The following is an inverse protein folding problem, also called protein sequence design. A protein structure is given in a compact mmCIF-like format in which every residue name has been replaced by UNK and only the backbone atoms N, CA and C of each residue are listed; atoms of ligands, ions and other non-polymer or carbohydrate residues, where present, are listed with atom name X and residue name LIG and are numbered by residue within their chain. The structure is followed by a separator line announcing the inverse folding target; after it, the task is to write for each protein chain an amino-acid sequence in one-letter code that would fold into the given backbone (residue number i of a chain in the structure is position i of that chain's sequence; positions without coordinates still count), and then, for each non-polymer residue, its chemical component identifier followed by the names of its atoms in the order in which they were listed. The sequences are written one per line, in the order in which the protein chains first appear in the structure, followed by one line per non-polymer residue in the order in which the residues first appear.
data_IF_297026772638
#
_entry.id   IF_297026772638
#
_cell.length_a   1.000
_cell.length_b   1.000
_cell.length_c   1.000
_cell.angle_alpha   90.00
_cell.angle_beta   90.00
_cell.angle_gamma   90.00
#
_symmetry.space_group_name_H-M   'P 1'
#
loop_
_entity.id
_entity.type
_entity.pdbx_description
1 polymer ?
#
# COMPACT_ATOMS: atom_id res chain seq x y z
N UNK A 1 -19.93 29.30 73.47
CA UNK A 1 -18.79 28.70 72.59
C UNK A 1 -19.23 28.45 71.12
N UNK A 2 -18.73 28.80 70.78
CA UNK A 2 -18.98 28.60 69.20
C UNK A 2 -17.48 28.50 68.60
N UNK A 3 -17.34 26.98 68.01
CA UNK A 3 -16.02 26.17 67.92
C UNK A 3 -16.09 26.54 66.19
N UNK A 4 -15.45 27.10 65.63
CA UNK A 4 -14.63 27.48 64.13
C UNK A 4 -13.95 26.56 63.62
N UNK A 5 -14.35 25.66 62.73
CA UNK A 5 -13.93 24.66 61.91
C UNK A 5 -12.87 25.46 60.84
N UNK A 6 -11.40 25.68 60.63
CA UNK A 6 -11.05 25.61 59.81
C UNK A 6 -10.77 24.87 58.94
N UNK A 7 -11.36 24.72 57.74
CA UNK A 7 -10.89 23.86 56.39
C UNK A 7 -9.70 24.75 55.34
N UNK A 8 -8.66 23.72 55.79
CA UNK A 8 -7.96 24.04 54.73
C UNK A 8 -7.75 23.07 53.71
N UNK A 9 -8.11 23.80 52.45
CA UNK A 9 -7.84 23.32 50.68
C UNK A 9 -6.56 23.15 50.60
N UNK A 10 -5.96 22.00 50.36
CA UNK A 10 -4.66 21.80 50.11
C UNK A 10 -4.96 21.54 48.52
N UNK A 11 -4.83 22.41 47.71
CA UNK A 11 -4.80 22.72 46.37
C UNK A 11 -3.82 21.88 45.98
N UNK A 12 -3.45 20.40 45.59
CA UNK A 12 -2.71 20.10 44.66
C UNK A 12 -2.56 20.15 43.08
N UNK A 13 -1.62 21.21 43.02
CA UNK A 13 -1.14 21.98 41.90
C UNK A 13 -0.29 20.38 41.29
N UNK A 14 -0.74 19.33 40.45
CA UNK A 14 -0.03 18.63 39.60
C UNK A 14 0.59 19.17 38.68
N UNK A 15 1.63 18.64 38.58
CA UNK A 15 2.81 19.30 37.57
C UNK A 15 1.84 18.62 35.93
N UNK A 16 1.05 19.87 35.25
CA UNK A 16 0.87 19.25 34.00
C UNK A 16 2.38 19.72 33.30
N UNK A 17 2.66 18.29 33.02
CA UNK A 17 4.25 18.03 32.16
C UNK A 17 3.10 18.29 30.56
N UNK A 18 3.73 19.75 30.59
CA UNK A 18 3.48 20.09 28.85
C UNK A 18 4.65 19.41 28.52
N UNK A 19 4.04 18.44 27.31
CA UNK A 19 4.92 17.84 26.23
C UNK A 19 5.50 18.91 25.49
N UNK A 20 6.64 19.03 25.40
CA UNK A 20 7.47 19.25 24.31
C UNK A 20 6.37 19.80 22.99
N UNK A 21 6.07 20.88 22.13
CA UNK A 21 5.58 20.76 21.23
C UNK A 21 6.02 20.57 20.34
N UNK A 22 6.22 19.44 19.25
CA UNK A 22 7.06 18.81 17.97
C UNK A 22 7.44 19.87 17.31
N UNK A 23 8.61 19.74 16.92
CA UNK A 23 9.26 20.91 15.58
C UNK A 23 9.51 20.25 14.61
N UNK A 24 9.20 21.02 13.43
CA UNK A 24 9.31 20.28 12.43
C UNK A 24 10.74 20.14 11.93
N UNK A 25 10.97 18.95 11.31
CA UNK A 25 12.54 18.62 11.14
C UNK A 25 12.55 18.71 9.71
N UNK A 26 13.97 18.78 8.99
CA UNK A 26 14.38 18.15 7.53
C UNK A 26 14.95 16.66 7.55
N UNK A 27 14.40 16.07 6.84
CA UNK A 27 14.74 14.73 6.37
C UNK A 27 15.46 14.60 4.93
N UNK A 28 16.42 13.86 5.17
CA UNK A 28 17.17 13.81 3.66
C UNK A 28 17.34 11.98 2.96
N UNK A 29 16.87 11.79 1.74
CA UNK A 29 17.14 10.28 1.43
C UNK A 29 18.38 9.82 1.82
N UNK A 30 18.70 8.74 2.28
CA UNK A 30 20.30 8.04 1.96
C UNK A 30 20.49 8.06 0.78
N UNK A 31 19.82 7.99 -0.30
CA UNK A 31 19.82 7.81 -1.75
C UNK A 31 18.94 8.23 -2.56
N UNK A 32 18.96 8.64 -3.63
CA UNK A 32 17.94 8.85 -4.66
C UNK A 32 18.78 7.77 -5.91
N UNK A 33 17.58 7.21 -6.64
CA UNK A 33 17.22 6.10 -6.98
C UNK A 33 16.82 6.85 -8.47
N UNK A 34 17.66 6.92 -9.77
CA UNK A 34 17.72 7.15 -11.08
C UNK A 34 16.31 6.85 -11.39
N UNK A 35 15.45 8.27 -11.73
CA UNK A 35 13.96 7.93 -12.19
C UNK A 35 13.71 7.69 -13.94
N UNK A 36 13.38 6.77 -14.63
CA UNK A 36 12.91 7.13 -16.00
C UNK A 36 11.89 7.37 -16.08
N UNK A 37 11.24 8.31 -16.73
CA UNK A 37 9.55 8.35 -17.00
C UNK A 37 9.08 6.99 -16.89
N UNK A 38 7.78 6.69 -16.21
CA UNK A 38 7.23 5.26 -16.25
C UNK A 38 7.67 4.00 -15.43
N UNK A 39 8.93 4.49 -14.48
CA UNK A 39 9.09 3.54 -13.53
C UNK A 39 7.99 3.95 -12.41
N UNK A 40 7.97 2.79 -11.64
CA UNK A 40 7.08 3.00 -10.45
C UNK A 40 7.13 2.10 -8.93
N UNK A 41 7.56 2.46 -8.20
CA UNK A 41 7.78 1.63 -6.81
C UNK A 41 6.72 1.37 -6.21
N UNK A 42 5.96 0.59 -6.21
CA UNK A 42 4.37 -0.01 -5.47
C UNK A 42 4.97 -0.35 -3.96
N UNK A 43 5.76 -0.88 -3.58
CA UNK A 43 5.45 -1.59 -2.30
C UNK A 43 7.03 -1.81 -1.92
N UNK A 44 7.47 -1.73 -0.39
CA UNK A 44 8.44 -1.81 0.18
C UNK A 44 8.51 -3.16 1.68
N UNK A 45 9.81 -3.79 2.01
CA UNK A 45 9.25 -4.42 2.95
C UNK A 45 10.94 -4.52 3.14
N UNK A 46 10.92 -4.75 4.78
CA UNK A 46 12.19 -5.14 5.59
C UNK A 46 12.97 -6.02 6.36
N UNK A 47 13.89 -6.51 5.79
CA UNK A 47 14.51 -7.43 6.40
C UNK A 47 15.21 -7.25 7.52
N UNK A 48 16.15 -7.74 8.63
CA UNK A 48 16.65 -7.32 9.88
C UNK A 48 17.63 -6.35 9.04
N UNK A 49 18.40 -6.51 7.67
CA UNK A 49 19.26 -5.75 7.25
C UNK A 49 19.41 -5.26 6.36
N UNK A 50 18.63 -5.78 5.25
CA UNK A 50 18.00 -4.75 3.74
C UNK A 50 16.91 -4.71 3.50
N UNK A 51 16.68 -3.66 2.78
CA UNK A 51 15.32 -2.80 2.58
C UNK A 51 14.81 -3.40 0.97
N UNK A 52 14.22 -3.94 0.96
CA UNK A 52 13.74 -4.52 -0.44
C UNK A 52 12.39 -3.48 -1.10
N UNK A 53 12.43 -3.44 -2.35
CA UNK A 53 11.81 -2.54 -2.67
C UNK A 53 11.16 -3.45 -4.22
N UNK A 54 9.72 -3.21 -3.95
CA UNK A 54 9.33 -3.80 -5.55
C UNK A 54 8.93 -2.76 -6.67
N UNK A 55 8.50 -2.88 -8.01
CA UNK A 55 7.91 -2.03 -8.62
C UNK A 55 7.67 -2.43 -10.26
N UNK A 56 7.40 -1.51 -11.22
CA UNK A 56 7.30 -1.38 -12.39
C UNK A 56 8.58 -0.71 -12.85
N UNK A 57 8.81 -1.24 -14.49
CA UNK A 57 9.70 -0.41 -14.94
C UNK A 57 9.25 -0.69 -16.49
N UNK A 58 9.05 0.36 -17.54
CA UNK A 58 8.76 0.40 -18.66
C UNK A 58 10.27 0.58 -19.86
N UNK A 59 11.43 0.70 -18.64
CA UNK A 59 12.80 1.32 -19.84
C UNK A 59 13.64 -0.14 -19.94
N UNK A 60 14.00 -0.21 -21.23
CA UNK A 60 14.79 -1.12 -21.36
C UNK A 60 16.21 -1.30 -20.89
N UNK A 61 16.54 0.36 -20.62
CA UNK A 61 18.15 0.43 -20.37
C UNK A 61 17.92 1.17 -18.90
N UNK A 62 17.27 0.62 -17.67
CA UNK A 62 17.54 0.70 -16.07
C UNK A 62 19.05 0.97 -16.19
N UNK A 63 19.35 2.11 -15.06
CA UNK A 63 20.96 2.01 -14.67
C UNK A 63 20.68 1.32 -13.31
N UNK A 64 19.58 1.19 -12.67
CA UNK A 64 19.56 0.44 -11.61
C UNK A 64 18.89 -1.11 -11.26
N UNK A 65 18.00 -1.27 -12.36
CA UNK A 65 17.29 -2.62 -12.58
C UNK A 65 18.14 -3.21 -14.01
N UNK A 66 18.77 -4.68 -13.45
CA UNK A 66 19.11 -5.49 -14.55
C UNK A 66 18.45 -6.34 -15.39
N UNK A 67 18.85 -6.39 -16.53
CA UNK A 67 18.05 -7.49 -17.60
C UNK A 67 17.36 -6.87 -18.91
N UNK A 68 17.15 -7.60 -19.94
CA UNK A 68 16.51 -6.71 -21.10
C UNK A 68 14.93 -6.40 -20.42
N UNK A 69 14.30 -5.40 -20.88
CA UNK A 69 13.16 -5.40 -21.36
C UNK A 69 12.26 -6.92 -21.85
N UNK A 70 11.52 -7.34 -21.52
CA UNK A 70 10.60 -8.61 -22.02
C UNK A 70 9.36 -8.32 -22.43
N UNK A 71 8.41 -7.21 -21.78
CA UNK A 71 7.21 -6.87 -22.57
C UNK A 71 7.62 -5.28 -23.03
N UNK A 72 6.24 -4.53 -23.05
CA UNK A 72 6.17 -2.97 -22.83
C UNK A 72 6.88 -2.81 -21.04
N UNK A 73 6.22 -3.51 -20.41
CA UNK A 73 6.59 -3.34 -19.19
C UNK A 73 6.78 -4.29 -17.56
N UNK A 74 7.98 -4.61 -17.20
CA UNK A 74 8.68 -5.40 -16.62
C UNK A 74 7.97 -5.19 -15.03
N UNK A 75 7.82 -6.15 -14.24
CA UNK A 75 7.80 -6.27 -12.58
C UNK A 75 9.39 -6.54 -12.16
N UNK A 76 9.78 -5.19 -11.46
CA UNK A 76 11.15 -5.81 -10.20
C UNK A 76 11.48 -5.99 -8.99
N UNK A 77 12.16 -6.08 -8.52
CA UNK A 77 12.59 -6.05 -7.18
C UNK A 77 14.07 -5.89 -6.91
N UNK A 78 14.13 -5.20 -6.13
CA UNK A 78 15.50 -4.30 -5.52
C UNK A 78 16.05 -4.43 -4.12
N UNK A 79 17.19 -4.56 -3.58
CA UNK A 79 17.31 -4.53 -2.29
C UNK A 79 18.59 -3.82 -2.22
N UNK A 80 18.45 -3.07 -1.00
CA UNK A 80 19.40 -2.15 -0.65
C UNK A 80 19.91 -2.35 0.89
N UNK A 81 20.66 -1.55 1.19
CA UNK A 81 21.49 -1.70 3.11
C UNK A 81 20.48 -0.13 3.33
N UNK A 82 20.43 -0.32 4.32
CA UNK A 82 19.92 1.10 5.29
C UNK A 82 20.65 2.09 5.11
N UNK A 83 21.89 2.25 4.43
CA UNK A 83 23.02 3.12 3.82
C UNK A 83 22.71 3.72 2.67
N UNK A 84 21.62 3.02 1.72
CA UNK A 84 21.08 2.91 0.32
C UNK A 84 21.72 2.95 -0.40
N UNK A 85 23.26 1.77 -0.27
CA UNK A 85 23.75 1.26 -1.35
C UNK A 85 22.74 0.19 -1.42
N UNK A 86 22.73 0.09 -2.91
CA UNK A 86 22.28 -1.17 -3.71
C UNK A 86 22.97 -2.36 -3.80
N UNK A 87 22.62 -3.88 -3.38
CA UNK A 87 23.16 -4.95 -2.95
C UNK A 87 22.62 -5.93 -4.24
N UNK A 88 21.62 -6.19 -4.58
CA UNK A 88 20.92 -6.78 -5.94
C UNK A 88 19.80 -5.88 -6.13
N UNK A 89 19.87 -6.33 -7.72
CA UNK A 89 18.51 -6.25 -8.12
C UNK A 89 17.94 -7.37 -9.38
N UNK A 90 16.67 -7.55 -9.64
CA UNK A 90 16.26 -8.37 -10.48
C UNK A 90 14.95 -7.73 -11.57
N UNK A 91 14.68 -8.13 -12.42
CA UNK A 91 13.42 -7.87 -13.37
C UNK A 91 12.85 -9.70 -13.50
N UNK A 92 11.50 -9.11 -12.83
CA UNK A 92 10.81 -10.02 -12.90
C UNK A 92 9.92 -10.04 -14.25
N UNK A 93 10.10 -9.67 -15.59
CA UNK A 93 9.55 -9.56 -16.66
C UNK A 93 9.61 -10.97 -17.76
N UNK A 94 8.61 -10.91 -18.90
CA UNK A 94 8.37 -12.21 -19.45
C UNK A 94 7.97 -11.28 -20.72
N UNK A 95 8.00 -12.04 -21.87
CA UNK A 95 7.19 -11.50 -22.94
C UNK A 95 5.81 -10.75 -23.16
N UNK A 96 5.00 -11.26 -21.96
CA UNK A 96 3.84 -10.70 -22.29
C UNK A 96 4.20 -8.90 -20.81
N UNK A 97 3.32 -7.98 -20.34
CA UNK A 97 3.22 -6.44 -19.77
C UNK A 97 3.38 -7.16 -18.47
N UNK A 98 4.50 -7.23 -17.69
CA UNK A 98 3.64 -7.13 -16.23
C UNK A 98 4.40 -6.10 -15.11
N UNK A 99 3.17 -6.11 -14.03
CA UNK A 99 3.73 -5.00 -12.80
C UNK A 99 3.41 -5.66 -11.65
N UNK A 100 4.52 -5.46 -10.72
CA UNK A 100 4.45 -5.36 -9.50
C UNK A 100 3.62 -4.46 -8.47
N UNK A 101 3.01 -5.52 -7.55
CA UNK A 101 1.86 -4.86 -6.59
C UNK A 101 2.24 -4.66 -4.99
N UNK A 102 3.07 -5.60 -4.90
CA UNK A 102 2.91 -6.15 -3.49
C UNK A 102 4.27 -6.92 -2.98
N UNK A 103 4.97 -6.69 -2.19
CA UNK A 103 5.91 -7.73 -1.72
C UNK A 103 5.87 -8.65 -0.14
N UNK A 104 6.15 -9.45 0.35
CA UNK A 104 6.50 -9.72 1.49
C UNK A 104 8.05 -10.47 2.01
N UNK A 105 8.62 -10.52 3.15
CA UNK A 105 9.25 -11.43 3.18
C UNK A 105 8.96 -12.30 4.73
N UNK A 106 9.00 -13.62 3.54
CA UNK A 106 8.58 -14.93 4.51
C UNK A 106 9.78 -14.88 5.71
N UNK A 107 9.22 -15.87 6.45
CA UNK A 107 10.12 -16.40 7.87
C UNK A 107 11.40 -17.01 7.64
N UNK A 108 11.26 -17.91 6.18
CA UNK A 108 12.53 -18.13 6.11
C UNK A 108 13.53 -17.46 5.16
N UNK A 109 13.22 -16.13 5.22
CA UNK A 109 13.79 -15.15 4.17
C UNK A 109 13.91 -15.23 2.85
N UNK A 110 13.19 -15.77 2.26
CA UNK A 110 12.59 -15.61 0.70
C UNK A 110 11.83 -14.61 0.81
N UNK A 111 11.56 -13.75 -0.44
CA UNK A 111 10.78 -12.94 -0.57
C UNK A 111 9.60 -13.36 -1.73
N UNK A 112 8.20 -13.20 -1.45
CA UNK A 112 7.24 -12.92 -2.20
C UNK A 112 6.67 -11.78 -2.51
N UNK A 113 6.82 -11.85 -3.97
CA UNK A 113 5.99 -10.48 -4.87
C UNK A 113 4.71 -10.95 -5.74
N UNK A 114 4.03 -10.34 -5.53
CA UNK A 114 3.04 -10.35 -6.11
C UNK A 114 2.48 -9.08 -6.92
N UNK A 115 2.04 -9.57 -8.64
CA UNK A 115 1.81 -8.59 -9.67
C UNK A 115 0.53 -8.85 -10.36
N UNK A 116 0.65 -8.49 -11.53
CA UNK A 116 -0.44 -8.32 -12.81
C UNK A 116 0.28 -8.53 -14.00
N UNK A 117 -0.64 -9.47 -14.50
CA UNK A 117 0.56 -9.56 -16.07
C UNK A 117 -1.04 -9.54 -17.14
N UNK A 118 -0.41 -9.29 -18.31
CA UNK A 118 -1.66 -9.33 -19.48
C UNK A 118 -1.35 -10.76 -20.00
N UNK A 119 -2.16 -11.53 -20.55
CA UNK A 119 -1.99 -12.30 -21.81
C UNK A 119 -1.42 -12.30 -22.90
N UNK A 120 -0.76 -13.41 -23.24
CA UNK A 120 -0.40 -13.27 -24.50
C UNK A 120 -1.57 -13.59 -25.64
N UNK A 121 -1.61 -12.26 -26.24
CA UNK A 121 -2.84 -12.10 -27.41
C UNK A 121 -1.93 -13.33 -28.34
N UNK A 122 -2.64 -14.38 -28.88
CA UNK A 122 -2.19 -14.85 -29.78
C UNK A 122 -2.77 -14.57 -30.68
N UNK A 123 -2.65 -14.04 -31.96
CA UNK A 123 -3.46 -13.57 -33.02
C UNK A 123 -4.83 -14.60 -33.46
N UNK A 124 -6.10 -14.21 -33.07
CA UNK A 124 -6.81 -15.00 -34.10
C UNK A 124 -6.38 -14.84 -35.15
N UNK A 125 -6.49 -16.16 -35.95
CA UNK A 125 -5.75 -16.16 -37.52
C UNK A 125 -7.06 -15.18 -38.12
N UNK A 126 -6.55 -14.45 -38.92
CA UNK A 126 -7.15 -13.71 -39.57
C UNK A 126 -7.84 -13.98 -40.44
N UNK A 127 -9.33 -13.95 -40.55
CA UNK A 127 -10.14 -14.80 -41.47
C UNK A 127 -10.04 -14.13 -42.37
N UNK A 128 -9.78 -15.13 -43.70
CA UNK A 128 -9.10 -14.83 -44.76
C UNK A 128 -10.56 -13.99 -45.41
N UNK A 129 -9.82 -13.22 -45.55
CA UNK A 129 -10.83 -11.48 -46.58
C UNK A 129 -10.16 -11.71 -47.81
N UNK A 130 -11.22 -12.55 -48.69
CA UNK A 130 -10.19 -12.97 -49.50
C UNK A 130 -9.62 -12.22 -50.84
N UNK A 131 -9.16 -11.04 -50.02
CA UNK A 131 -8.26 -9.58 -50.80
C UNK A 131 -7.11 -9.02 -50.54
N UNK A 132 -6.71 -9.93 -49.23
CA UNK A 132 -5.30 -9.34 -48.84
C UNK A 132 -4.50 -10.13 -49.12
N UNK A 133 -3.24 -9.62 -49.77
CA UNK A 133 -2.35 -10.15 -50.44
C UNK A 133 -1.45 -9.85 -49.84
N UNK A 134 -0.73 -11.15 -49.00
CA UNK A 134 0.72 -11.11 -48.70
C UNK A 134 1.41 -12.00 -49.22
N UNK A 135 2.08 -11.34 -50.22
CA UNK A 135 2.55 -12.34 -51.59
C UNK A 135 3.74 -12.69 -50.76
N UNK A 136 4.38 -11.98 -49.66
CA UNK A 136 5.89 -12.51 -49.26
C UNK A 136 5.94 -13.64 -47.82
N UNK A 137 4.64 -13.89 -47.62
CA UNK A 137 4.88 -14.72 -46.47
C UNK A 137 5.09 -14.16 -45.39
N UNK A 138 5.02 -12.59 -44.98
CA UNK A 138 5.72 -12.41 -43.96
C UNK A 138 5.09 -12.51 -42.69
N UNK A 139 6.05 -13.30 -41.71
CA UNK A 139 5.10 -13.48 -40.31
C UNK A 139 4.77 -11.74 -39.59
N UNK A 140 3.74 -11.77 -39.41
CA UNK A 140 3.11 -10.43 -38.75
C UNK A 140 3.22 -10.81 -37.30
N UNK A 141 4.60 -10.45 -36.70
CA UNK A 141 4.47 -10.51 -35.30
C UNK A 141 3.47 -9.59 -34.50
N UNK A 142 2.57 -10.65 -33.41
CA UNK A 142 1.45 -9.97 -33.18
C UNK A 142 1.99 -8.48 -32.40
N UNK A 143 2.15 -7.37 -32.54
CA UNK A 143 1.97 -5.91 -31.72
C UNK A 143 1.44 -6.49 -30.04
N UNK A 144 2.57 -6.19 -29.39
CA UNK A 144 1.57 -6.23 -27.94
C UNK A 144 0.88 -4.84 -27.77
N UNK A 145 -0.43 -4.64 -27.54
CA UNK A 145 -1.62 -3.55 -27.36
C UNK A 145 -1.02 -3.30 -26.23
N UNK A 146 -0.75 -1.64 -26.19
CA UNK A 146 -0.31 -1.30 -24.56
C UNK A 146 -1.55 -1.50 -23.51
N UNK A 147 -2.98 -1.81 -24.20
CA UNK A 147 -4.04 -1.58 -24.13
C UNK A 147 -4.28 -3.28 -23.44
N UNK A 148 -3.79 -3.95 -23.52
CA UNK A 148 -3.90 -5.56 -23.05
C UNK A 148 -4.46 -5.75 -21.59
N UNK A 149 -5.58 -6.32 -21.26
CA UNK A 149 -6.14 -6.36 -19.80
C UNK A 149 -5.24 -7.35 -18.96
N UNK A 150 -5.00 -6.48 -17.72
CA UNK A 150 -4.19 -7.17 -16.91
C UNK A 150 -5.49 -8.33 -16.09
N UNK A 151 -5.40 -9.27 -16.76
CA UNK A 151 -6.24 -10.45 -16.39
C UNK A 151 -5.31 -11.55 -15.86
N UNK A 152 -3.99 -11.69 -15.24
CA UNK A 152 -3.08 -12.38 -14.68
C UNK A 152 -2.46 -11.97 -13.23
N UNK A 153 -2.63 -12.98 -12.36
CA UNK A 153 -1.77 -12.23 -11.15
C UNK A 153 -0.93 -13.20 -11.42
N UNK A 154 0.23 -12.65 -11.06
CA UNK A 154 2.07 -13.23 -11.24
C UNK A 154 2.28 -13.20 -9.47
N UNK A 155 2.86 -14.34 -9.40
CA UNK A 155 3.26 -14.86 -8.19
C UNK A 155 4.67 -14.90 -8.39
N UNK A 156 5.97 -14.56 -7.34
CA UNK A 156 7.23 -14.72 -7.90
C UNK A 156 7.70 -15.12 -6.81
N UNK A 157 9.10 -15.82 -6.50
CA UNK A 157 9.63 -16.39 -5.66
C UNK A 157 11.11 -16.01 -5.82
N UNK A 158 11.77 -15.06 -4.92
CA UNK A 158 13.00 -14.37 -5.12
C UNK A 158 13.73 -14.70 -3.53
N UNK A 159 14.74 -15.53 -3.65
CA UNK A 159 15.41 -16.08 -2.88
C UNK A 159 16.30 -14.43 -1.87
N UNK A 160 16.96 -14.66 -0.89
CA UNK A 160 17.38 -12.95 0.08
C UNK A 160 18.71 -12.83 -0.54
N UNK A 161 19.35 -13.41 -1.46
CA UNK A 161 20.21 -13.10 -2.43
C UNK A 161 19.98 -12.18 -3.84
N UNK A 162 18.59 -12.17 -4.13
CA UNK A 162 18.02 -11.96 -5.50
C UNK A 162 18.19 -13.38 -6.41
N UNK A 163 17.85 -14.17 -6.40
CA UNK A 163 17.39 -15.42 -7.19
C UNK A 163 15.98 -15.42 -7.26
N UNK A 164 15.68 -15.80 -8.37
CA UNK A 164 14.52 -16.17 -8.89
C UNK A 164 14.58 -17.57 -8.12
N UNK A 165 13.13 -18.11 -7.26
CA UNK A 165 13.31 -19.35 -6.97
C UNK A 165 12.11 -20.00 -7.76
N UNK A 166 11.19 -19.34 -8.00
CA UNK A 166 9.81 -19.34 -8.80
C UNK A 166 8.92 -18.47 -9.40
N UNK A 167 8.18 -18.81 -10.17
CA UNK A 167 7.23 -18.31 -10.73
C UNK A 167 6.15 -19.06 -11.05
N UNK A 168 4.36 -18.47 -10.56
CA UNK A 168 3.63 -18.93 -11.06
C UNK A 168 2.63 -18.04 -11.29
N UNK A 169 1.56 -18.42 -11.94
CA UNK A 169 0.33 -17.52 -12.21
C UNK A 169 -1.01 -17.97 -12.07
N UNK A 170 -2.02 -17.06 -12.12
CA UNK A 170 -3.40 -17.29 -11.62
C UNK A 170 -4.30 -16.89 -12.89
N UNK A 171 -4.81 -17.44 -13.92
CA UNK A 171 -5.91 -16.59 -15.61
C UNK A 171 -7.28 -16.26 -14.62
N UNK A 172 -7.54 -14.85 -14.55
CA UNK A 172 -8.69 -14.11 -13.87
C UNK A 172 -9.33 -14.11 -15.39
N UNK A 173 -10.66 -14.64 -15.55
CA UNK A 173 -11.82 -13.72 -16.41
C UNK A 173 -11.62 -12.53 -16.30
N UNK A 174 -11.41 -11.95 -15.23
CA UNK A 174 -11.96 -10.52 -15.08
C UNK A 174 -10.33 -9.27 -15.28
N UNK A 175 -10.21 -8.22 -15.09
CA UNK A 175 -8.92 -7.43 -14.50
C UNK A 175 -8.61 -7.21 -13.80
N UNK A 176 -7.29 -7.74 -13.31
CA UNK A 176 -7.51 -7.91 -11.87
C UNK A 176 -6.11 -7.00 -11.28
N UNK A 177 -6.24 -6.79 -10.16
CA UNK A 177 -5.22 -5.45 -9.69
C UNK A 177 -5.14 -6.34 -7.90
N UNK A 178 -4.24 -7.30 -8.05
CA UNK A 178 -3.51 -7.57 -6.35
C UNK A 178 -3.01 -5.87 -5.99
N UNK A 179 -3.35 -6.23 -4.60
CA UNK A 179 -3.11 -4.74 -3.68
C UNK A 179 -1.83 -5.11 -2.59
N UNK A 180 -2.42 -6.17 -2.02
CA UNK A 180 -1.21 -6.99 -0.80
C UNK A 180 -1.71 -8.35 -1.26
N UNK A 181 -0.17 -8.92 -0.72
CA UNK A 181 0.27 -10.22 -0.39
C UNK A 181 0.64 -10.88 1.30
N UNK A 182 0.07 -11.52 1.66
CA UNK A 182 0.10 -11.87 2.81
C UNK A 182 0.53 -13.28 3.21
N UNK A 183 1.41 -13.76 4.47
CA UNK A 183 2.11 -15.12 4.48
C UNK A 183 1.44 -16.25 5.73
N UNK A 184 0.05 -16.80 5.44
CA UNK A 184 -0.15 -17.73 6.72
C UNK A 184 0.22 -19.44 5.77
N UNK A 185 1.10 -19.31 7.15
CA UNK A 185 1.62 -20.81 7.23
C UNK A 185 2.14 -21.28 5.98
N UNK A 186 1.80 -22.61 5.49
CA UNK A 186 2.32 -22.80 3.91
C UNK A 186 1.66 -22.45 2.70
N UNK A 187 0.86 -21.49 2.96
CA UNK A 187 0.04 -20.57 2.37
C UNK A 187 -0.37 -18.74 2.22
N UNK A 188 -0.14 -18.54 0.81
CA UNK A 188 0.08 -16.92 0.67
C UNK A 188 -2.02 -16.58 0.07
N UNK A 189 -2.01 -15.38 0.75
CA UNK A 189 -3.09 -14.57 0.78
C UNK A 189 -2.97 -13.61 0.29
N UNK A 190 -3.53 -13.54 -1.14
CA UNK A 190 -3.66 -12.17 -1.95
C UNK A 190 -5.03 -11.41 -2.18
N UNK A 191 -5.14 -10.25 -2.14
CA UNK A 191 -6.13 -9.33 -1.97
C UNK A 191 -5.94 -8.04 -3.10
N UNK A 192 -6.90 -7.76 -3.27
CA UNK A 192 -7.20 -6.78 -4.37
C UNK A 192 -8.48 -6.34 -4.92
N UNK A 193 -8.52 -5.69 -6.01
CA UNK A 193 -9.73 -5.06 -6.75
C UNK A 193 -9.85 -6.17 -8.25
N UNK A 194 -11.12 -6.73 -8.07
CA UNK A 194 -11.50 -7.22 -9.71
C UNK A 194 -12.48 -6.18 -10.75
N UNK A 195 -12.28 -6.01 -11.82
CA UNK A 195 -12.98 -4.94 -12.71
C UNK A 195 -14.11 -5.58 -13.39
N UNK A 196 -15.40 -5.62 -13.47
CA UNK A 196 -15.68 -6.47 -14.30
C UNK A 196 -16.73 -5.44 -15.11
N UNK A 197 -16.65 -5.10 -16.10
CA UNK A 197 -17.37 -4.41 -16.86
C UNK A 197 -17.17 -2.51 -16.25
N UNK A 198 -17.97 -2.39 -15.77
CA UNK A 198 -18.25 -0.73 -15.18
C UNK A 198 -18.55 -1.09 -13.61
N UNK A 199 -17.92 -2.47 -13.12
CA UNK A 199 -18.23 -2.62 -11.43
C UNK A 199 -16.64 -3.35 -11.16
N UNK A 200 -16.21 -2.15 -9.74
CA UNK A 200 -14.91 -2.95 -8.98
C UNK A 200 -15.85 -3.39 -7.63
N UNK A 201 -15.47 -4.78 -7.51
CA UNK A 201 -15.31 -5.52 -6.58
C UNK A 201 -13.61 -5.99 -6.07
N UNK A 202 -14.23 -5.97 -4.76
CA UNK A 202 -13.09 -6.50 -3.96
C UNK A 202 -12.66 -7.65 -3.67
N UNK A 203 -11.33 -9.02 -3.97
CA UNK A 203 -11.23 -10.12 -3.91
C UNK A 203 -10.24 -10.34 -2.67
N UNK A 204 -10.55 -11.64 -2.74
CA UNK A 204 -9.54 -12.91 -2.32
C UNK A 204 -9.12 -14.00 -2.69
N UNK A 205 -7.76 -13.81 -3.06
CA UNK A 205 -7.52 -15.37 -3.33
C UNK A 205 -6.15 -16.10 -2.76
N UNK A 206 -6.23 -17.06 -2.63
CA UNK A 206 -4.98 -18.30 -1.38
C UNK A 206 -4.41 -19.01 -2.33
N UNK A 207 -3.16 -19.18 -2.63
CA UNK A 207 -2.03 -19.95 -3.08
C UNK A 207 -1.05 -20.77 -1.96
N UNK A 208 -1.07 -22.32 -2.40
CA UNK A 208 0.09 -22.73 -1.56
C UNK A 208 1.62 -21.95 -2.17
N UNK A 209 2.41 -22.54 -1.31
CA UNK A 209 4.22 -21.65 -1.81
C UNK A 209 4.38 -22.62 -2.56
N UNK A 210 3.48 -23.81 -2.90
CA UNK A 210 3.91 -24.53 -4.49
C UNK A 210 3.34 -24.30 -5.66
N UNK A 211 2.42 -23.03 -5.25
CA UNK A 211 1.45 -22.40 -6.49
C UNK A 211 0.47 -23.69 -6.62
N UNK A 212 -0.34 -23.70 -5.95
CA UNK A 212 -1.77 -23.75 -6.04
C UNK A 212 -3.01 -22.88 -6.00
N UNK A 213 -3.39 -22.18 -7.01
CA UNK A 213 -4.49 -21.71 -6.31
C UNK A 213 -5.75 -21.68 -5.87
N UNK A 214 -6.45 -21.57 -4.92
CA UNK A 214 -7.65 -21.53 -4.83
C UNK A 214 -8.68 -21.17 -5.84
N UNK A 215 -10.24 -20.85 -6.07
CA UNK A 215 -10.92 -20.29 -7.03
C UNK A 215 -11.07 -18.80 -6.41
N UNK A 216 -11.21 -17.89 -6.97
CA UNK A 216 -10.95 -16.20 -6.37
C UNK A 216 -12.66 -16.20 -5.65
N UNK A 217 -12.59 -15.33 -4.42
CA UNK A 217 -13.96 -14.90 -3.82
C UNK A 217 -13.68 -13.40 -4.56
N UNK A 218 -15.17 -13.38 -4.74
CA UNK A 218 -15.36 -11.69 -4.78
C UNK A 218 -16.09 -11.12 -3.54
N UNK A 219 -16.02 -9.78 -3.53
CA UNK A 219 -16.86 -8.88 -2.30
C UNK A 219 -17.43 -7.75 -2.60
N UNK A 220 -18.87 -7.58 -2.34
CA UNK A 220 -19.25 -6.25 -3.10
C UNK A 220 -19.87 -6.86 -4.28
N UNK A 221 -20.74 -5.61 -5.10
CA UNK A 221 -21.46 -6.11 -6.30
C UNK A 221 -21.05 -4.84 -6.95
N UNK A 222 -20.95 -3.56 -6.85
CA UNK A 222 -20.36 -2.80 -7.85
C UNK A 222 -19.05 -1.90 -7.24
N UNK A 223 -18.82 -1.34 -6.35
CA UNK A 223 -18.31 0.07 -5.79
C UNK A 223 -17.46 -0.74 -4.67
N UNK A 224 -16.79 -1.51 -4.30
CA UNK A 224 -16.35 -2.30 -3.46
C UNK A 224 -14.58 -2.07 -3.75
N UNK A 225 -13.55 -1.92 -3.35
CA UNK A 225 -12.12 -1.66 -3.42
C UNK A 225 -11.57 -2.41 -2.03
N UNK A 226 -10.23 -3.27 -2.21
CA UNK A 226 -9.67 -3.49 -1.15
C UNK A 226 -7.95 -2.95 -1.81
N UNK A 227 -7.68 -2.13 -0.63
CA UNK A 227 -6.03 -1.20 -0.82
C UNK A 227 -5.69 -2.10 -0.09
N UNK A 228 -5.79 -2.56 1.19
CA UNK A 228 -4.20 -3.00 2.00
C UNK A 228 -4.85 -4.27 2.95
N UNK A 229 -4.35 -4.76 3.64
CA UNK A 229 -4.56 -5.61 5.08
C UNK A 229 -3.18 -6.18 5.47
N UNK A 230 -3.91 -6.74 6.56
CA UNK A 230 -2.75 -7.66 7.37
C UNK A 230 -3.25 -8.92 8.09
N UNK A 231 -2.60 -9.86 8.22
CA UNK A 231 -2.69 -10.95 9.10
C UNK A 231 -2.91 -10.82 10.52
N UNK A 232 -3.97 -11.36 11.45
CA UNK A 232 -4.04 -11.46 12.10
C UNK A 232 -3.14 -13.14 13.06
N UNK A 233 -2.91 -12.91 14.16
CA UNK A 233 -2.19 -14.79 14.83
C UNK A 233 -3.24 -15.77 14.73
N UNK A 234 -4.75 -14.99 14.04
CA UNK A 234 -5.55 -16.28 14.39
C UNK A 234 -5.73 -16.80 12.99
N UNK A 235 -4.79 -16.20 12.00
CA UNK A 235 -4.52 -16.42 10.63
C UNK A 235 -5.88 -15.76 9.70
N UNK A 236 -6.56 -14.71 10.71
CA UNK A 236 -8.11 -13.87 10.02
C UNK A 236 -7.10 -12.74 9.68
N UNK A 237 -7.73 -12.39 8.39
CA UNK A 237 -7.42 -10.92 7.65
C UNK A 237 -8.02 -9.81 7.92
N UNK A 238 -7.06 -8.67 8.19
CA UNK A 238 -8.04 -7.52 8.48
C UNK A 238 -7.89 -6.56 7.21
N UNK A 239 -8.80 -6.67 6.13
CA UNK A 239 -9.07 -5.87 5.14
C UNK A 239 -9.18 -4.55 4.73
N UNK A 240 -8.77 -3.38 4.58
CA UNK A 240 -9.34 -1.88 4.49
C UNK A 240 -9.70 -1.69 3.05
N UNK A 241 -10.45 -0.26 3.01
CA UNK A 241 -10.75 -0.09 1.55
C UNK A 241 -11.57 1.26 1.72
N UNK A 242 -12.14 1.12 0.34
CA UNK A 242 -13.36 1.60 0.50
C UNK A 242 -15.13 1.05 -0.02
N UNK A 243 -16.06 1.32 0.69
CA UNK A 243 -17.31 0.25 -0.29
C UNK A 243 -18.74 1.46 -0.32
N UNK A 244 -19.49 1.14 -1.65
CA UNK A 244 -20.56 2.14 -1.88
C UNK A 244 -21.62 0.67 -1.49
N UNK A 245 -21.06 -0.32 -1.81
CA UNK A 245 -21.95 -1.76 -1.33
C UNK A 245 -22.79 -2.50 0.03
N UNK A 246 -23.81 -2.58 0.11
CA UNK A 246 -24.01 -3.31 1.26
C UNK A 246 -23.20 -4.60 1.25
N UNK A 247 -22.45 -4.56 2.46
CA UNK A 247 -21.35 -5.72 2.32
C UNK A 247 -21.92 -6.58 4.01
N UNK A 248 -22.38 -7.63 4.13
CA UNK A 248 -23.11 -8.42 4.98
C UNK A 248 -24.76 -7.80 5.13
N UNK A 249 -24.75 -7.49 6.57
CA UNK A 249 -26.40 -6.44 6.74
C UNK A 249 -26.10 -5.12 7.12
N UNK A 250 -24.38 -4.33 6.86
CA UNK A 250 -23.97 -3.03 6.75
C UNK A 250 -24.00 -2.20 5.60
N UNK A 251 -25.29 -1.45 6.00
CA UNK A 251 -25.22 -0.64 4.70
C UNK A 251 -24.55 0.58 4.59
N UNK A 252 -23.92 1.23 3.35
CA UNK A 252 -23.50 2.72 3.50
C UNK A 252 -24.03 3.58 3.58
N UNK A 253 -23.69 4.90 4.55
CA UNK A 253 -24.29 5.81 4.70
C UNK A 253 -23.98 6.71 4.05
N UNK A 254 -22.87 7.12 3.13
CA UNK A 254 -22.25 7.85 2.07
C UNK A 254 -21.77 7.34 0.97
N UNK A 255 -22.11 7.84 -0.08
CA UNK A 255 -21.87 7.28 -1.43
C UNK A 255 -20.61 6.43 -1.57
N UNK A 256 -19.55 6.46 -0.53
CA UNK A 256 -18.12 5.70 -0.17
C UNK A 256 -17.75 5.85 0.88
N UNK A 257 -17.91 4.72 1.72
CA UNK A 257 -17.60 4.84 2.98
C UNK A 257 -15.97 4.09 3.09
N UNK A 258 -15.34 4.32 4.02
CA UNK A 258 -14.54 3.52 4.17
C UNK A 258 -14.46 2.38 4.59
N UNK A 259 -13.80 1.17 4.34
CA UNK A 259 -14.84 -0.11 5.32
C UNK A 259 -13.26 -0.85 6.01
N UNK A 260 -13.25 -1.39 7.38
CA UNK A 260 -12.58 -2.44 7.41
C UNK A 260 -13.38 -3.78 7.12
N UNK A 261 -12.81 -4.57 7.29
CA UNK A 261 -13.23 -6.17 7.27
C UNK A 261 -12.54 -7.01 6.86
N UNK A 262 -13.22 -8.17 8.09
CA UNK A 262 -12.58 -9.16 9.17
C UNK A 262 -12.81 -10.41 8.34
N UNK A 263 -12.00 -10.69 7.43
CA UNK A 263 -12.25 -12.45 6.72
C UNK A 263 -11.41 -13.48 7.01
N UNK A 264 -12.12 -14.94 6.71
CA UNK A 264 -11.58 -15.77 7.58
C UNK A 264 -10.37 -16.20 7.20
N UNK A 265 -9.50 -17.25 7.25
CA UNK A 265 -8.13 -17.72 6.55
C UNK A 265 -8.95 -18.45 5.34
N UNK A 266 -9.57 -19.01 5.10
CA UNK A 266 -11.07 -19.46 4.19
C UNK A 266 -11.17 -18.12 3.12
N UNK A 267 -11.60 -17.16 3.47
CA UNK A 267 -11.96 -16.03 2.13
C UNK A 267 -13.42 -15.59 2.89
N UNK A 268 -13.99 -16.17 3.95
CA UNK A 268 -14.83 -15.89 3.91
C UNK A 268 -15.50 -14.44 5.45
N UNK A 269 -16.08 -13.61 4.48
CA UNK A 269 -16.35 -12.22 5.35
C UNK A 269 -17.35 -12.46 6.43
N UNK A 270 -16.56 -12.34 7.36
CA UNK A 270 -16.89 -12.22 8.99
C UNK A 270 -17.65 -10.69 9.22
N UNK A 271 -17.16 -10.03 9.52
CA UNK A 271 -17.29 -8.70 10.07
C UNK A 271 -16.66 -7.40 8.92
N UNK A 272 -17.60 -6.95 9.38
CA UNK A 272 -17.68 -5.24 8.58
C UNK A 272 -17.97 -4.08 9.66
N UNK A 273 -17.03 -3.40 10.08
CA UNK A 273 -16.95 -1.73 9.94
C UNK A 273 -16.56 -0.72 9.14
N UNK A 274 -17.51 0.35 9.36
CA UNK A 274 -17.74 1.82 8.23
C UNK A 274 -17.48 2.44 8.67
N UNK A 275 -16.50 3.49 8.51
CA UNK A 275 -15.74 4.97 8.93
C UNK A 275 -16.39 5.84 8.00
N UNK A 276 -17.91 6.24 8.21
CA UNK A 276 -18.10 7.23 7.02
C UNK A 276 -18.35 8.83 7.93
N UNK A 277 -18.54 9.83 7.08
CA UNK A 277 -19.42 11.37 7.15
C UNK A 277 -20.23 11.24 6.24
N UNK A 278 -21.54 11.69 6.67
CA UNK A 278 -22.70 12.35 5.42
C UNK A 278 -21.82 13.31 4.74
N UNK A 279 -22.14 12.90 3.42
CA UNK A 279 -21.62 14.33 2.19
C UNK A 279 -20.13 14.12 2.09
N UNK A 280 -19.59 13.26 2.14
CA UNK A 280 -18.17 12.88 1.85
C UNK A 280 -18.05 11.31 1.02
N UNK A 281 -16.84 11.37 0.30
CA UNK A 281 -16.38 9.99 0.39
C UNK A 281 -15.04 9.65 1.47
N UNK A 282 -14.93 8.48 1.98
CA UNK A 282 -13.90 8.14 2.73
C UNK A 282 -13.28 6.93 2.13
N UNK A 283 -12.28 6.81 2.14
CA UNK A 283 -11.35 5.27 1.65
C UNK A 283 -10.19 5.65 3.43
N UNK A 284 -9.80 3.90 3.20
CA UNK A 284 -8.76 3.45 4.15
C UNK A 284 -7.75 2.88 2.67
N UNK A 285 -6.92 3.62 2.82
CA UNK A 285 -5.57 3.27 1.97
C UNK A 285 -4.30 2.16 2.38
N UNK A 286 -4.38 2.57 3.59
CA UNK A 286 -2.88 1.77 4.61
C UNK A 286 -3.47 0.85 5.43
N UNK A 287 -3.01 0.12 6.29
CA UNK A 287 -3.40 -0.70 7.92
C UNK A 287 -2.25 -1.06 7.87
N UNK A 288 -1.56 -1.20 9.20
CA UNK A 288 -0.20 -1.57 10.03
C UNK A 288 -0.66 -2.19 11.04
N UNK A 289 0.15 -3.11 11.80
CA UNK A 289 -0.43 -3.95 12.88
C UNK A 289 -1.14 -3.09 14.22
N UNK A 290 -1.54 -3.78 15.05
CA UNK A 290 -2.82 -2.88 15.89
C UNK A 290 -3.65 -2.17 15.24
N UNK A 291 -4.01 -2.30 14.59
CA UNK A 291 -5.34 -1.73 13.80
C UNK A 291 -5.20 0.09 13.74
N UNK A 292 -3.92 0.34 12.98
CA UNK A 292 -3.56 1.38 12.61
C UNK A 292 -3.63 1.57 11.41
N UNK A 293 -4.88 2.67 10.63
CA UNK A 293 -5.40 2.72 9.65
C UNK A 293 -5.10 4.20 8.85
N UNK A 294 -4.49 4.41 7.98
CA UNK A 294 -4.64 5.65 7.39
C UNK A 294 -5.45 5.43 5.68
N UNK A 295 -5.56 7.08 5.30
CA UNK A 295 -6.31 6.77 4.11
C UNK A 295 -6.87 8.53 3.86
N UNK A 296 -8.13 8.85 3.38
CA UNK A 296 -8.40 9.78 2.80
C UNK A 296 -9.68 10.59 3.78
N UNK A 297 -10.30 11.46 3.58
CA UNK A 297 -11.74 12.05 3.46
C UNK A 297 -11.77 13.11 2.52
N UNK A 298 -12.76 13.07 1.69
CA UNK A 298 -12.93 14.08 0.66
C UNK A 298 -14.35 14.78 0.60
N UNK A 299 -14.57 15.87 0.79
CA UNK A 299 -15.76 16.39 0.67
C UNK A 299 -15.49 17.70 -0.05
N UNK A 300 -16.68 18.30 -0.92
CA UNK A 300 -16.59 19.28 -1.20
C UNK A 300 -15.03 19.57 -2.39
N UNK A 301 -14.49 20.51 -2.33
CA UNK A 301 -12.82 20.49 -3.21
C UNK A 301 -12.16 20.38 -1.84
N UNK A 302 -12.29 19.64 -0.69
CA UNK A 302 -11.25 19.46 0.51
C UNK A 302 -11.05 18.02 0.51
N UNK A 303 -9.82 17.46 0.84
CA UNK A 303 -9.20 16.64 1.03
C UNK A 303 -8.55 16.76 2.50
N UNK A 304 -9.01 15.56 3.50
CA UNK A 304 -8.11 15.40 4.92
C UNK A 304 -7.51 14.28 4.31
N UNK A 305 -6.08 14.00 5.05
CA UNK A 305 -5.49 12.71 5.70
C UNK A 305 -5.85 12.37 6.84
N UNK A 306 -6.35 10.88 6.97
CA UNK A 306 -7.14 10.49 7.76
C UNK A 306 -6.47 9.41 8.54
N UNK A 307 -6.22 9.59 9.61
CA UNK A 307 -5.43 8.36 10.53
C UNK A 307 -6.16 8.38 11.83
N UNK A 308 -6.40 6.61 11.53
CA UNK A 308 -6.81 6.39 13.01
C UNK A 308 -6.77 5.06 13.73
N UNK A 309 -6.69 4.43 15.22
CA UNK A 309 -6.12 3.93 15.59
C UNK A 309 -7.47 3.28 16.21
N UNK A 310 -7.69 1.97 15.99
CA UNK A 310 -8.86 1.14 16.57
C UNK A 310 -8.02 0.07 17.90
N UNK A 311 -9.15 0.21 18.78
CA UNK A 311 -8.96 -0.69 19.68
C UNK A 311 -9.28 -2.51 19.30
N UNK A 312 -10.22 -2.11 18.66
CA UNK A 312 -11.13 -3.41 17.81
C UNK A 312 -12.01 -2.62 16.49
N UNK A 313 -12.34 -3.83 15.88
CA UNK A 313 -13.23 -3.40 14.34
C UNK A 313 -14.61 -2.37 14.86
N UNK A 314 -14.55 -1.10 14.21
CA UNK A 314 -15.41 -0.37 14.07
C UNK A 314 -15.31 0.43 15.56
N UNK A 315 -14.41 0.12 16.31
CA UNK A 315 -14.20 0.90 17.73
C UNK A 315 -12.72 2.13 17.90
N UNK A 316 -12.74 3.04 17.53
CA UNK A 316 -11.57 3.87 17.81
C UNK A 316 -10.98 4.18 19.14
N UNK A 317 -9.71 4.11 19.04
CA UNK A 317 -9.24 4.52 20.67
C UNK A 317 -9.11 5.85 19.95
N UNK A 318 -8.54 6.31 19.52
CA UNK A 318 -7.84 8.00 18.47
C UNK A 318 -8.39 7.58 17.30
N UNK A 319 -8.60 9.38 16.39
CA UNK A 319 -8.35 9.73 14.92
C UNK A 319 -7.99 10.81 14.91
N UNK A 320 -7.22 11.18 14.05
CA UNK A 320 -7.06 12.79 13.58
C UNK A 320 -7.07 12.82 12.19
N UNK A 321 -7.42 13.97 11.86
CA UNK A 321 -7.34 14.34 10.25
C UNK A 321 -6.79 15.69 10.15
N UNK A 322 -6.14 15.54 9.10
CA UNK A 322 -5.02 16.99 8.54
C UNK A 322 -5.76 17.70 7.17
N UNK A 323 -5.82 18.73 6.96
CA UNK A 323 -5.76 19.42 5.40
C UNK A 323 -4.65 18.52 4.83
N UNK A 324 -5.07 17.99 4.28
CA UNK A 324 -3.90 17.24 2.67
C UNK A 324 -4.36 17.50 1.42
N UNK A 325 -3.15 16.87 0.55
CA UNK A 325 -3.36 16.93 -0.99
C UNK A 325 -3.45 14.93 -1.22
N UNK A 326 -3.22 14.55 -0.22
CA UNK A 326 -3.15 12.60 -0.14
C UNK A 326 -3.76 12.24 1.02
N UNK A 327 -4.30 10.86 0.66
CA UNK A 327 -4.10 10.27 1.53
C UNK A 327 -3.20 9.81 3.02
N UNK A 328 -3.50 9.25 4.23
CA UNK A 328 -1.99 8.99 4.89
C UNK A 328 -2.17 7.54 4.46
N UNK A 329 -0.55 7.31 4.25
CA UNK A 329 0.51 6.28 4.26
C UNK A 329 0.39 5.46 5.96
N UNK A 330 0.18 5.02 6.12
CA UNK A 330 0.67 4.56 7.44
C UNK A 330 1.25 3.07 8.22
N UNK A 331 2.52 3.07 9.31
CA UNK A 331 2.95 2.00 9.62
C UNK A 331 3.06 2.10 10.96
N UNK A 332 3.40 0.65 11.82
CA UNK A 332 2.94 0.66 13.52
C UNK A 332 4.29 0.23 13.94
N UNK A 333 5.04 0.48 14.60
CA UNK A 333 6.14 -0.42 14.99
C UNK A 333 6.73 -0.29 16.47
N UNK A 334 7.26 0.50 17.17
CA UNK A 334 7.44 0.82 18.47
C UNK A 334 6.73 2.35 18.43
N UNK A 335 6.58 2.94 17.45
CA UNK A 335 5.09 3.67 17.44
C UNK A 335 4.97 4.02 16.25
N UNK A 336 3.46 4.70 15.60
CA UNK A 336 2.53 5.22 15.40
C UNK A 336 3.06 6.37 13.91
N UNK A 337 3.56 5.83 12.52
CA UNK A 337 3.80 6.56 11.79
C UNK A 337 2.93 6.94 10.66
N UNK A 338 2.88 8.04 10.39
CA UNK A 338 1.93 8.30 9.27
C UNK A 338 2.37 9.56 8.48
N UNK A 339 2.66 9.26 6.88
CA UNK A 339 2.98 10.11 6.17
C UNK A 339 1.91 10.66 5.15
N UNK A 340 1.84 11.90 4.64
CA UNK A 340 1.02 12.28 3.77
C UNK A 340 1.39 14.01 2.78
N UNK A 341 0.88 14.21 2.22
CA UNK A 341 0.99 15.90 1.24
C UNK A 341 0.43 16.88 2.38
N UNK A 342 0.64 17.51 3.12
CA UNK A 342 0.20 18.29 4.21
C UNK A 342 -0.44 20.24 3.56
N UNK A 343 -1.13 20.42 3.25
CA UNK A 343 -1.69 21.88 2.82
C UNK A 343 -1.79 22.53 4.22
N UNK A 344 -1.53 22.61 5.08
CA UNK A 344 -2.42 23.15 6.70
C UNK A 344 -1.74 23.21 7.42
N UNK A 345 -0.78 23.93 8.47
CA UNK A 345 -0.63 23.77 9.74
C UNK A 345 -1.19 22.72 10.37
N UNK A 346 0.03 21.66 11.24
CA UNK A 346 -0.44 20.52 11.92
C UNK A 346 -0.75 20.75 13.25
N UNK A 347 -1.42 19.93 13.95
CA UNK A 347 -2.03 20.36 14.99
C UNK A 347 -0.75 19.65 16.10
N UNK A 348 -0.33 20.41 17.13
CA UNK A 348 0.81 19.66 17.45
C UNK A 348 1.89 20.01 16.89
N UNK A 349 2.07 20.67 15.72
CA UNK A 349 3.70 21.18 15.29
C UNK A 349 3.30 22.79 15.49
N UNK A 350 3.24 23.20 16.66
CA UNK A 350 3.44 24.71 16.34
C UNK A 350 4.17 25.55 15.95
N UNK A 351 4.23 26.69 15.26
CA UNK A 351 5.05 27.08 13.86
C UNK A 351 4.86 26.77 12.77
N UNK A 352 4.54 25.31 12.42
CA UNK A 352 4.46 25.27 10.95
C UNK A 352 3.23 25.62 10.02
N UNK A 353 4.10 26.10 9.27
CA UNK A 353 2.80 27.43 8.18
C UNK A 353 3.00 26.91 6.65
N UNK A 354 2.90 25.55 6.07
CA UNK A 354 3.94 25.74 5.29
C UNK A 354 3.01 26.69 3.88
N UNK A 355 3.87 26.94 3.31
CA UNK A 355 3.36 28.15 2.00
C UNK A 355 2.55 27.37 0.66
N UNK A 356 3.10 25.84 0.53
CA UNK A 356 2.55 25.64 -0.41
C UNK A 356 2.29 23.69 0.10
N UNK A 357 1.92 23.34 -0.50
CA UNK A 357 1.38 21.28 -0.20
C UNK A 357 2.93 20.67 -0.19
N UNK A 358 3.16 20.26 0.80
CA UNK A 358 4.22 20.00 1.34
C UNK A 358 4.10 18.28 2.01
N UNK A 359 4.87 17.31 1.81
CA UNK A 359 5.00 16.25 1.97
C UNK A 359 5.50 16.10 3.34
N UNK A 360 5.21 15.56 4.36
CA UNK A 360 5.64 15.15 6.03
C UNK A 360 5.13 13.77 6.17
N UNK A 361 5.89 13.13 7.59
CA UNK A 361 5.91 12.09 8.02
C UNK A 361 5.81 12.31 9.44
N UNK A 362 4.92 11.98 10.12
CA UNK A 362 4.38 12.23 11.61
C UNK A 362 5.11 10.85 12.72
N UNK A 363 5.62 11.26 13.39
CA UNK A 363 5.56 10.02 14.67
C UNK A 363 4.25 10.54 15.96
N UNK A 364 3.57 9.52 15.46
CA UNK A 364 2.48 9.75 16.55
C UNK A 364 2.19 8.63 17.52
N UNK A 365 2.06 9.50 18.83
CA UNK A 365 1.86 9.11 20.41
C UNK A 365 0.66 7.93 20.49
N UNK A 366 0.34 7.76 21.39
CA UNK A 366 -0.45 6.80 22.28
C UNK A 366 -1.86 6.87 21.86
N UNK A 367 -1.99 8.18 21.92
CA UNK A 367 -3.49 9.21 22.11
C UNK A 367 -3.32 9.96 20.44
N UNK A 368 -2.75 10.13 19.79
CA UNK A 368 -2.50 10.34 18.59
C UNK A 368 -1.94 11.98 18.77
N UNK A 369 -1.54 12.11 19.46
CA UNK A 369 -0.40 13.43 19.82
C UNK A 369 0.97 13.38 18.76
N UNK A 370 1.36 14.06 18.41
CA UNK A 370 2.51 14.35 17.14
C UNK A 370 3.98 14.72 18.56
N UNK A 371 4.40 13.41 18.54
CA UNK A 371 5.90 13.17 18.75
C UNK A 371 7.08 13.73 18.41
N UNK A 372 6.51 13.52 17.02
CA UNK A 372 7.99 13.76 16.44
C UNK A 372 7.68 14.47 14.81
N UNK A 373 7.39 15.40 13.69
CA UNK A 373 7.69 15.20 12.74
C UNK A 373 8.86 15.94 11.76
N UNK A 374 8.89 15.78 10.39
CA UNK A 374 9.64 15.40 9.42
C UNK A 374 8.98 16.01 8.03
N UNK A 375 9.64 16.88 7.59
CA UNK A 375 9.53 16.99 6.09
C UNK A 375 10.29 16.32 4.97
N UNK A 376 9.66 16.14 4.11
CA UNK A 376 10.31 15.13 3.38
C UNK A 376 10.54 15.77 1.71
N UNK A 377 11.27 15.58 1.24
CA UNK A 377 11.42 16.07 -0.27
C UNK A 377 10.37 15.64 -1.24
N UNK A 378 9.88 14.52 -1.33
CA UNK A 378 8.82 14.35 -2.37
C UNK A 378 7.91 13.13 -1.19
N UNK A 379 6.82 13.06 -2.02
CA UNK A 379 5.52 12.39 -1.31
C UNK A 379 6.09 11.07 -1.12
N UNK A 380 5.64 10.95 -0.14
CA UNK A 380 5.73 8.87 0.29
C UNK A 380 4.81 8.36 -0.96
N UNK A 381 5.27 7.51 -1.02
CA UNK A 381 4.74 6.06 -2.42
C UNK A 381 4.54 5.13 -1.18
N UNK A 382 5.75 4.29 -0.63
CA UNK A 382 5.74 3.09 0.18
C UNK A 382 6.19 3.59 1.96
N UNK A 383 5.95 2.96 2.84
CA UNK A 383 6.16 2.70 4.15
C UNK A 383 6.59 1.66 4.63
N UNK A 384 7.61 1.04 5.29
CA UNK A 384 7.48 0.08 6.03
C UNK A 384 8.72 0.33 7.34
N UNK A 385 8.28 -0.55 8.38
CA UNK A 385 9.46 -0.38 9.74
C UNK A 385 9.64 -1.57 10.17
N UNK A 386 10.72 -1.80 10.75
CA UNK A 386 11.04 -2.66 11.50
C UNK A 386 11.99 -2.16 13.10
N UNK A 387 12.90 -2.90 13.51
CA UNK A 387 12.63 -3.23 14.78
C UNK A 387 14.43 -1.98 14.83
N UNK A 388 14.98 -3.11 13.66
CA UNK A 388 16.25 -2.90 13.59
C UNK A 388 16.59 -1.95 12.79
N UNK A 389 15.95 -1.52 11.63
CA UNK A 389 16.63 -0.80 10.46
C UNK A 389 15.51 1.15 10.85
N UNK A 390 14.56 0.83 11.39
CA UNK A 390 13.56 1.96 11.93
C UNK A 390 12.53 2.38 10.37
N UNK A 391 12.28 3.47 10.28
CA UNK A 391 10.87 3.77 9.74
C UNK A 391 11.30 4.25 8.22
N UNK A 392 11.31 3.13 7.03
CA UNK A 392 11.63 3.73 5.96
C UNK A 392 10.20 3.86 5.18
N UNK A 393 10.72 5.48 4.25
CA UNK A 393 9.79 5.98 3.17
C UNK A 393 10.56 5.73 1.86
N UNK A 394 10.28 5.14 0.97
CA UNK A 394 10.27 5.54 -0.29
C UNK A 394 9.53 6.66 -1.24
N UNK A 395 10.27 8.05 -1.68
CA UNK A 395 9.51 8.98 -2.10
C UNK A 395 9.59 9.32 -3.54
N UNK A 396 8.66 10.38 -4.35
CA UNK A 396 8.85 10.09 -5.95
C UNK A 396 8.44 11.61 -6.25
N UNK A 397 9.55 11.99 -6.55
CA UNK A 397 9.38 13.54 -6.98
C UNK A 397 9.08 13.60 -8.34
N UNK A 398 8.66 12.32 -9.32
CA UNK A 398 8.36 12.64 -10.48
C UNK A 398 9.75 12.67 -11.26
N UNK A 399 10.94 12.79 -10.32
CA UNK A 399 12.31 12.87 -11.49
C UNK A 399 13.72 11.86 -10.52
N UNK A 400 12.91 11.77 -9.00
CA UNK A 400 13.67 10.58 -8.63
C UNK A 400 12.73 9.89 -7.56
N UNK A 401 13.45 8.77 -7.39
CA UNK A 401 12.94 8.11 -5.99
C UNK A 401 13.68 8.50 -5.25
N UNK A 402 13.06 8.74 -3.70
CA UNK A 402 14.37 8.67 -2.35
C UNK A 402 14.05 7.71 -1.38
N UNK A 403 15.12 7.37 -1.14
CA UNK A 403 15.29 5.93 -0.33
C UNK A 403 15.02 7.25 1.37
N UNK A 404 14.43 7.01 2.17
CA UNK A 404 14.53 7.87 3.62
C UNK A 404 14.31 6.95 4.83
N UNK A 405 15.22 7.21 5.33
CA UNK A 405 15.65 5.79 6.48
C UNK A 405 15.99 7.22 8.22
N UNK A 406 14.49 6.53 8.87
CA UNK A 406 13.92 7.48 10.36
C UNK A 406 14.61 6.84 11.46
N UNK A 407 15.30 6.40 12.26
CA UNK A 407 16.09 5.91 13.21
C UNK A 407 15.43 6.54 14.54
#
# INVERSE_FOLDING_TARGET
MKRAFLVIFIVFSLPISTADAAVMKSTKSVTDLPYVKSDEISDTALTPNNIILAGTTESPNSSWINGPLGGLSDAFIASYSPSGSQIWNLRLGSITNEIATSLLVDVDGSIWIVGAGTSIITPKPAATVGNVLNPDNVAIEALQSRNSPLNRIKLWQVSSSGSLLNAFEYISEDIINPKKILSSGDNLIIIGDCYEKSTVKGFYLSATKTGVFSPIIKYGVKTTQINSAIINSDSSIIAVGMSGDQLLKTKPLSKLDAVTMKISSIGELQVVGRATLKKTTRSWDSISTGLLQGGKVSYSNKTEAAITKFASLGKPSWNVRYSSKSGALVVSNKSSWASFVSNSVISGVPKWKPKVATPVVLELGRKGEVLTSYILSAHAVAIAANNQIGTVLITDSGVSFGLVVIN
#
